data_IF_332837449006
#
_entry.id   IF_332837449006
#
_cell.length_a   1.000
_cell.length_b   1.000
_cell.length_c   1.000
_cell.angle_alpha   90.00
_cell.angle_beta   90.00
_cell.angle_gamma   90.00
#
_symmetry.space_group_name_H-M   'P 1'
#
loop_
_entity.id
_entity.type
_entity.pdbx_description
1 polymer ?
#
# COMPACT_ATOMS: atom_id res chain seq x y z
N UNK A 1 -11.31 -63.76 28.45
CA UNK A 1 -11.96 -63.56 29.43
C UNK A 1 -11.43 -62.05 30.00
N UNK A 2 -12.37 -61.29 29.57
CA UNK A 2 -13.30 -60.23 29.37
C UNK A 2 -13.94 -59.92 30.97
N UNK A 3 -13.81 -58.40 31.55
CA UNK A 3 -14.01 -57.66 31.31
C UNK A 3 -13.16 -55.91 31.69
N UNK A 4 -13.60 -54.83 31.24
CA UNK A 4 -14.05 -54.11 30.35
C UNK A 4 -13.78 -52.44 30.80
N UNK A 5 -13.09 -51.95 30.44
CA UNK A 5 -13.06 -50.57 30.73
C UNK A 5 -13.45 -49.75 29.65
N UNK A 6 -14.79 -48.80 29.97
CA UNK A 6 -15.66 -47.80 28.64
C UNK A 6 -14.08 -46.92 29.08
N UNK A 7 -13.36 -46.99 27.80
CA UNK A 7 -12.79 -45.24 27.17
C UNK A 7 -13.43 -45.07 26.02
N UNK A 8 -14.46 -44.34 25.98
CA UNK A 8 -15.24 -43.47 24.88
C UNK A 8 -13.77 -42.46 24.06
N UNK A 9 -14.02 -42.51 22.54
CA UNK A 9 -13.97 -41.61 21.83
C UNK A 9 -12.81 -40.93 21.95
N UNK A 10 -12.01 -40.97 20.57
CA UNK A 10 -11.04 -40.18 19.88
C UNK A 10 -11.94 -38.51 19.04
N UNK A 11 -11.42 -37.76 19.12
CA UNK A 11 -12.09 -36.78 18.00
C UNK A 11 -12.60 -35.78 18.73
N UNK A 12 -12.01 -34.72 19.11
CA UNK A 12 -12.17 -33.43 18.79
C UNK A 12 -11.03 -32.27 18.66
N UNK A 13 -10.94 -32.36 17.41
CA UNK A 13 -10.63 -31.29 16.27
C UNK A 13 -11.15 -30.08 16.27
N UNK A 14 -10.37 -28.65 16.93
CA UNK A 14 -11.07 -27.86 17.17
C UNK A 14 -11.52 -26.74 15.57
N UNK A 15 -12.77 -27.06 15.53
CA UNK A 15 -13.19 -25.65 14.81
C UNK A 15 -13.95 -24.91 15.32
N UNK A 16 -13.53 -23.48 15.87
CA UNK A 16 -13.95 -22.41 15.92
C UNK A 16 -15.32 -21.99 15.27
N UNK A 17 -16.35 -22.19 15.78
CA UNK A 17 -17.51 -22.04 15.16
C UNK A 17 -18.09 -20.51 14.83
N UNK A 18 -17.95 -20.45 13.62
CA UNK A 18 -18.20 -19.53 12.35
C UNK A 18 -19.88 -18.55 12.87
N UNK A 19 -19.86 -17.55 13.13
CA UNK A 19 -20.74 -16.87 13.96
C UNK A 19 -21.91 -16.55 12.56
N UNK A 20 -22.87 -17.21 12.36
CA UNK A 20 -23.94 -16.97 11.34
C UNK A 20 -25.04 -16.16 11.89
N UNK A 21 -25.35 -14.50 11.10
CA UNK A 21 -25.94 -13.79 11.10
C UNK A 21 -27.10 -13.96 10.46
N UNK A 22 -28.52 -14.47 10.68
CA UNK A 22 -29.49 -14.19 9.49
C UNK A 22 -30.03 -12.98 9.03
N UNK A 23 -29.89 -12.74 7.57
CA UNK A 23 -30.18 -11.74 6.78
C UNK A 23 -31.12 -11.78 5.84
N UNK A 24 -32.22 -11.21 5.67
CA UNK A 24 -33.61 -11.09 4.96
C UNK A 24 -33.25 -10.70 3.57
N UNK A 25 -33.57 -11.33 2.80
CA UNK A 25 -33.64 -10.47 1.46
C UNK A 25 -35.01 -10.20 0.95
N UNK A 26 -35.18 -9.79 0.22
CA UNK A 26 -36.26 -9.06 -0.18
C UNK A 26 -36.14 -8.50 -1.91
N UNK A 27 -37.39 -8.99 -2.13
CA UNK A 27 -37.63 -9.12 -3.98
C UNK A 27 -39.40 -8.37 -4.08
N UNK A 28 -39.36 -7.01 -4.29
CA UNK A 28 -40.33 -6.32 -4.15
C UNK A 28 -41.28 -5.88 -5.35
N UNK A 29 -40.73 -6.86 -6.61
CA UNK A 29 -40.88 -6.35 -8.07
C UNK A 29 -41.87 -7.05 -8.83
N UNK A 30 -42.11 -8.27 -7.62
CA UNK A 30 -43.36 -9.16 -8.68
C UNK A 30 -42.63 -10.40 -9.34
N UNK A 31 -43.36 -11.94 -9.71
CA UNK A 31 -42.98 -12.39 -10.54
C UNK A 31 -43.44 -13.68 -10.00
N UNK A 32 -43.53 -15.09 -11.02
CA UNK A 32 -44.49 -16.15 -10.63
C UNK A 32 -42.98 -16.98 -9.91
N UNK A 33 -41.85 -16.77 -10.22
CA UNK A 33 -40.82 -17.86 -9.71
C UNK A 33 -39.68 -16.87 -9.36
N UNK A 34 -39.74 -16.97 -7.82
CA UNK A 34 -38.23 -15.70 -7.64
C UNK A 34 -37.59 -16.69 -7.12
N UNK A 35 -36.17 -16.55 -7.21
CA UNK A 35 -35.23 -17.57 -6.18
C UNK A 35 -33.67 -16.32 -6.15
N UNK A 36 -32.89 -16.86 -5.65
CA UNK A 36 -31.79 -16.08 -4.85
C UNK A 36 -30.53 -16.82 -4.80
N UNK A 37 -29.64 -16.15 -5.31
CA UNK A 37 -28.36 -16.77 -5.65
C UNK A 37 -27.03 -15.96 -5.16
N UNK A 38 -26.00 -16.18 -4.90
CA UNK A 38 -24.83 -15.14 -4.15
C UNK A 38 -23.53 -16.12 -3.90
N UNK A 39 -22.54 -15.07 -3.13
CA UNK A 39 -21.68 -15.53 -2.96
C UNK A 39 -21.78 -16.75 -2.19
N UNK A 40 -22.62 -16.54 -1.05
CA UNK A 40 -23.08 -17.85 -0.13
C UNK A 40 -23.74 -19.44 -0.38
N UNK A 41 -24.33 -19.62 -1.91
CA UNK A 41 -24.05 -20.37 -2.26
C UNK A 41 -23.26 -20.58 -3.68
N UNK A 42 -22.28 -19.92 -3.80
CA UNK A 42 -20.89 -20.32 -4.34
C UNK A 42 -21.40 -19.99 -5.59
N UNK A 43 -22.97 -18.94 -6.11
CA UNK A 43 -23.30 -19.17 -7.43
C UNK A 43 -23.81 -20.08 -8.01
N UNK A 44 -24.37 -21.43 -7.38
CA UNK A 44 -24.79 -22.66 -7.61
C UNK A 44 -26.51 -22.53 -7.76
N UNK A 45 -27.12 -23.82 -7.93
CA UNK A 45 -28.47 -23.79 -7.81
C UNK A 45 -29.24 -22.19 -6.83
N UNK A 46 -30.10 -21.65 -7.65
CA UNK A 46 -30.84 -20.35 -7.03
C UNK A 46 -31.84 -21.12 -6.25
N UNK A 47 -31.90 -20.73 -4.47
CA UNK A 47 -32.75 -20.94 -3.82
C UNK A 47 -33.90 -20.14 -3.81
N UNK A 48 -35.09 -20.82 -3.92
CA UNK A 48 -36.78 -20.74 -4.02
C UNK A 48 -36.54 -19.80 -2.95
N UNK A 49 -37.43 -18.70 -3.08
CA UNK A 49 -37.88 -17.02 -2.35
C UNK A 49 -40.08 -17.28 -2.14
N UNK A 50 -39.89 -17.22 -0.95
CA UNK A 50 -41.85 -17.17 -0.48
C UNK A 50 -42.26 -15.98 -0.66
N UNK A 51 -43.42 -15.84 -1.32
CA UNK A 51 -44.57 -14.74 -1.13
C UNK A 51 -44.63 -14.30 0.43
N UNK A 52 -44.26 -12.83 0.44
CA UNK A 52 -44.69 -12.10 1.68
C UNK A 52 -45.57 -12.08 2.04
N UNK A 53 -45.84 -12.15 3.65
CA UNK A 53 -47.44 -12.34 4.31
C UNK A 53 -47.43 -11.17 4.07
N UNK A 54 -49.27 -11.01 3.43
CA UNK A 54 -50.00 -9.67 3.48
C UNK A 54 -49.89 -9.40 1.87
N UNK A 55 -48.46 -9.65 1.27
CA UNK A 55 -48.18 -9.10 -0.24
C UNK A 55 -47.36 -9.72 -0.99
N UNK A 56 -48.74 -10.84 -1.57
CA UNK A 56 -47.90 -11.66 -2.80
C UNK A 56 -47.51 -11.27 -3.81
N UNK A 57 -47.12 -10.39 -4.70
CA UNK A 57 -45.95 -9.30 -5.10
C UNK A 57 -44.05 -9.38 -4.17
N UNK A 58 -44.27 -9.27 -3.34
CA UNK A 58 -43.24 -9.34 -2.55
C UNK A 58 -42.56 -10.55 -2.59
N UNK A 59 -41.51 -10.88 -2.72
CA UNK A 59 -40.52 -12.36 -2.52
C UNK A 59 -39.57 -12.03 -1.18
N UNK A 60 -39.42 -13.25 -0.17
CA UNK A 60 -38.53 -12.96 0.83
C UNK A 60 -37.88 -13.98 1.24
N UNK A 61 -36.80 -14.63 1.29
CA UNK A 61 -35.88 -15.49 2.11
C UNK A 61 -35.01 -15.06 2.90
N UNK A 62 -34.78 -15.89 4.27
CA UNK A 62 -33.66 -15.59 4.95
C UNK A 62 -32.88 -16.73 5.13
N UNK A 63 -31.56 -16.10 4.44
CA UNK A 63 -30.13 -16.69 5.07
C UNK A 63 -29.68 -16.33 5.86
N UNK A 64 -28.73 -17.25 6.69
CA UNK A 64 -27.77 -17.48 7.45
C UNK A 64 -26.25 -17.21 6.89
N UNK A 65 -25.29 -16.06 7.41
CA UNK A 65 -24.05 -15.68 6.77
C UNK A 65 -23.23 -15.39 7.38
N UNK A 66 -22.13 -15.65 6.97
CA UNK A 66 -21.00 -15.00 8.02
C UNK A 66 -21.12 -13.55 8.26
N UNK A 67 -20.71 -13.21 8.94
CA UNK A 67 -19.92 -11.31 9.25
C UNK A 67 -19.35 -11.15 7.75
N UNK A 68 -19.43 -9.99 6.64
CA UNK A 68 -18.21 -9.52 5.89
C UNK A 68 -19.55 -9.34 4.44
N UNK A 69 -18.97 -9.10 4.15
CA UNK A 69 -19.52 -8.38 2.86
C UNK A 69 -20.13 -10.14 1.76
N UNK A 70 -21.25 -9.65 1.03
CA UNK A 70 -22.09 -11.18 0.20
C UNK A 70 -22.96 -10.15 -0.83
N UNK A 71 -22.12 -10.46 -2.07
CA UNK A 71 -22.71 -10.54 -3.57
C UNK A 71 -23.86 -11.10 -3.55
N UNK A 72 -25.06 -10.84 -4.31
CA UNK A 72 -25.88 -11.56 -4.64
C UNK A 72 -27.04 -11.51 -6.10
N UNK A 73 -27.77 -12.12 -6.40
CA UNK A 73 -28.91 -11.64 -7.74
C UNK A 73 -29.99 -12.26 -7.59
N UNK A 74 -31.09 -11.52 -8.17
CA UNK A 74 -32.02 -12.75 -8.15
C UNK A 74 -32.53 -13.37 -9.27
N UNK A 75 -33.36 -14.18 -9.26
CA UNK A 75 -33.14 -15.25 -10.77
C UNK A 75 -34.87 -15.17 -10.36
N UNK A 76 -35.49 -14.18 -11.99
CA UNK A 76 -37.29 -14.02 -11.49
C UNK A 76 -37.41 -15.06 -13.39
N UNK A 77 -38.30 -15.23 -12.85
CA UNK A 77 -39.34 -16.46 -14.58
C UNK A 77 -37.93 -16.29 -15.38
N UNK A 78 -37.01 -16.96 -15.29
CA UNK A 78 -36.08 -17.05 -16.30
C UNK A 78 -35.03 -16.26 -16.43
N UNK A 79 -34.81 -14.95 -16.13
CA UNK A 79 -34.14 -13.88 -15.88
C UNK A 79 -33.40 -13.49 -14.60
N UNK A 80 -31.99 -13.57 -14.82
CA UNK A 80 -30.89 -12.77 -14.04
C UNK A 80 -31.30 -11.15 -13.71
N UNK A 81 -32.10 -10.61 -12.75
CA UNK A 81 -31.84 -9.48 -12.06
C UNK A 81 -31.55 -9.10 -10.58
N UNK A 82 -31.07 -7.83 -10.78
CA UNK A 82 -30.91 -6.88 -9.19
C UNK A 82 -32.01 -6.01 -8.95
N UNK A 83 -32.36 -5.80 -7.63
CA UNK A 83 -32.81 -4.48 -7.38
C UNK A 83 -31.86 -3.08 -7.10
N UNK A 84 -32.78 -2.54 -8.13
CA UNK A 84 -32.07 -1.34 -8.34
C UNK A 84 -31.81 -0.08 -7.44
N UNK A 85 -32.98 -0.53 -6.28
CA UNK A 85 -33.17 0.55 -4.96
C UNK A 85 -32.12 0.50 -4.14
N UNK A 86 -31.26 -1.42 -4.35
CA UNK A 86 -30.04 -2.20 -3.26
C UNK A 86 -28.91 -1.64 -3.74
N UNK A 87 -27.71 -1.23 -2.68
CA UNK A 87 -26.69 -1.33 -3.31
C UNK A 87 -26.29 -2.47 -4.39
N UNK A 88 -25.51 -1.92 -5.42
CA UNK A 88 -24.93 -3.26 -6.40
C UNK A 88 -23.69 -2.31 -6.90
N UNK A 89 -23.01 -3.67 -7.72
CA UNK A 89 -21.73 -3.69 -8.49
C UNK A 89 -21.91 -4.03 -9.64
N UNK A 90 -21.11 -3.64 -10.70
CA UNK A 90 -20.61 -4.43 -12.32
C UNK A 90 -19.87 -5.46 -12.32
N UNK A 91 -19.54 -6.41 -12.68
CA UNK A 91 -18.41 -7.51 -12.44
C UNK A 91 -18.46 -8.72 -13.55
N UNK A 92 -17.83 -9.61 -13.53
CA UNK A 92 -17.92 -10.83 -14.46
C UNK A 92 -19.63 -11.36 -14.99
N UNK A 93 -20.21 -11.04 -13.50
CA UNK A 93 -21.67 -11.63 -13.55
C UNK A 93 -22.61 -10.71 -13.99
N UNK A 94 -22.32 -9.48 -14.69
CA UNK A 94 -23.15 -8.63 -14.77
C UNK A 94 -23.48 -7.37 -13.36
N UNK A 95 -24.44 -7.34 -13.96
CA UNK A 95 -24.53 -6.13 -11.91
C UNK A 95 -25.29 -7.22 -11.34
N UNK A 96 -25.26 -6.73 -9.74
CA UNK A 96 -24.91 -8.01 -9.06
C UNK A 96 -24.97 -6.88 -7.30
N UNK A 97 -26.80 -7.33 -6.43
CA UNK A 97 -26.74 -6.83 -5.26
C UNK A 97 -25.58 -6.62 -4.73
N UNK A 98 -24.98 -6.26 -3.65
CA UNK A 98 -24.09 -6.44 -2.44
C UNK A 98 -24.84 -6.14 -0.90
N UNK A 99 -24.52 -6.97 0.18
CA UNK A 99 -24.99 -6.58 1.29
C UNK A 99 -23.96 -6.98 2.18
N UNK A 100 -23.63 -6.09 3.40
CA UNK A 100 -22.70 -6.20 4.46
C UNK A 100 -23.38 -6.82 5.83
N UNK A 101 -22.84 -7.55 5.80
CA UNK A 101 -23.48 -8.21 7.56
C UNK A 101 -22.21 -7.76 8.43
N UNK A 102 -22.93 -7.33 9.85
CA UNK A 102 -21.91 -6.72 10.62
C UNK A 102 -21.59 -7.91 11.46
N UNK A 103 -21.26 -8.17 11.94
CA UNK A 103 -20.42 -8.94 13.69
C UNK A 103 -21.73 -8.37 14.67
N UNK A 104 -22.79 -9.40 15.23
CA UNK A 104 -23.52 -9.08 15.94
C UNK A 104 -22.40 -8.83 17.58
N UNK A 105 -22.67 -7.58 17.71
CA UNK A 105 -21.99 -7.43 19.49
C UNK A 105 -22.98 -7.48 20.38
N UNK A 106 -22.33 -8.30 21.33
CA UNK A 106 -22.91 -8.50 22.91
C UNK A 106 -23.71 -7.16 23.44
N UNK A 107 -25.05 -6.83 22.83
CA UNK A 107 -26.02 -5.98 23.89
C UNK A 107 -25.04 -4.58 24.69
N UNK A 108 -25.74 -3.48 23.36
CA UNK A 108 -25.77 -2.37 23.72
C UNK A 108 -27.43 -1.84 24.20
N UNK A 109 -28.45 -2.05 24.94
CA UNK A 109 -29.72 -1.93 25.17
C UNK A 109 -29.60 -0.50 23.88
N UNK A 110 -31.07 -0.59 23.44
CA UNK A 110 -31.07 1.40 22.88
C UNK A 110 -32.09 1.78 23.98
N UNK A 111 -31.72 2.91 24.35
CA UNK A 111 -32.51 4.29 25.39
C UNK A 111 -34.08 4.57 24.74
N UNK A 112 -34.72 3.89 25.27
CA UNK A 112 -36.05 4.69 24.82
C UNK A 112 -36.13 6.05 24.73
N UNK A 113 -36.24 6.87 23.91
CA UNK A 113 -36.65 7.95 23.55
C UNK A 113 -37.77 7.81 23.40
N UNK A 114 -39.16 8.04 23.99
CA UNK A 114 -40.18 8.45 24.06
C UNK A 114 -40.60 9.73 23.17
N UNK A 115 -42.06 10.02 22.50
CA UNK A 115 -42.42 11.43 21.88
C UNK A 115 -42.64 11.92 22.67
N UNK A 116 -42.17 13.96 22.31
CA UNK A 116 -42.69 14.75 22.67
C UNK A 116 -42.40 15.59 21.63
N UNK A 117 -43.96 16.40 21.24
CA UNK A 117 -44.37 17.21 20.66
C UNK A 117 -43.65 18.61 20.59
N UNK A 118 -43.81 19.35 19.70
CA UNK A 118 -43.44 21.20 19.14
C UNK A 118 -42.07 20.83 18.64
N UNK A 119 -42.35 21.51 17.19
CA UNK A 119 -43.00 22.50 16.71
C UNK A 119 -42.22 23.86 16.18
N UNK A 120 -42.03 24.16 15.49
CA UNK A 120 -41.19 25.45 14.59
C UNK A 120 -41.06 25.21 13.93
N UNK A 121 -41.90 26.02 12.59
CA UNK A 121 -41.35 25.98 11.48
C UNK A 121 -40.40 27.19 11.72
N UNK A 122 -39.37 27.40 10.58
CA UNK A 122 -38.91 28.37 10.59
C UNK A 122 -37.99 28.35 9.10
N UNK A 123 -38.17 28.65 8.05
CA UNK A 123 -37.96 28.99 6.52
C UNK A 123 -37.09 29.62 6.39
N UNK A 124 -35.72 29.03 6.03
CA UNK A 124 -34.36 30.51 5.24
C UNK A 124 -33.79 29.71 4.40
N UNK A 125 -33.63 30.15 3.24
CA UNK A 125 -32.44 30.01 2.48
C UNK A 125 -32.40 27.95 1.67
N UNK A 126 -32.67 28.20 0.48
CA UNK A 126 -31.84 27.50 -0.78
C UNK A 126 -30.42 28.20 -1.53
N UNK A 127 -29.55 27.24 -0.64
CA UNK A 127 -28.12 27.41 -1.35
C UNK A 127 -28.13 25.93 -2.13
N UNK A 128 -27.98 26.29 -3.61
CA UNK A 128 -28.03 24.66 -3.97
C UNK A 128 -26.59 24.74 -3.92
N UNK A 129 -26.15 23.33 -3.32
CA UNK A 129 -24.88 22.99 -3.11
C UNK A 129 -25.32 21.96 -4.56
N UNK A 130 -24.17 22.31 -5.68
CA UNK A 130 -24.01 21.33 -6.98
C UNK A 130 -24.44 19.76 -6.47
N UNK A 131 -24.94 19.27 -7.22
CA UNK A 131 -24.85 17.64 -7.37
C UNK A 131 -23.69 17.05 -7.24
N UNK A 132 -23.75 16.19 -5.90
CA UNK A 132 -23.44 14.72 -6.30
C UNK A 132 -21.74 14.38 -6.51
N UNK A 133 -20.86 15.24 -5.39
CA UNK A 133 -19.64 13.73 -5.08
C UNK A 133 -20.23 13.35 -4.14
N UNK A 134 -19.88 12.05 -4.03
CA UNK A 134 -20.38 11.56 -2.60
C UNK A 134 -19.71 11.55 -1.47
N UNK A 135 -20.20 12.19 -0.37
CA UNK A 135 -19.32 12.68 0.80
C UNK A 135 -18.99 11.49 1.30
N UNK A 136 -17.86 10.60 0.82
CA UNK A 136 -17.84 9.17 2.00
C UNK A 136 -17.20 9.73 2.85
N UNK A 137 -17.47 9.20 4.11
CA UNK A 137 -17.27 9.06 5.36
C UNK A 137 -15.97 9.08 5.97
N UNK A 138 -15.44 10.00 6.95
CA UNK A 138 -13.81 9.90 7.31
C UNK A 138 -13.79 8.57 8.52
N UNK A 139 -14.87 7.33 8.47
CA UNK A 139 -15.24 6.55 9.04
C UNK A 139 -14.20 5.42 7.78
N UNK A 140 -15.03 6.21 6.62
CA UNK A 140 -14.27 4.77 5.46
C UNK A 140 -12.77 5.14 5.42
N UNK A 141 -12.48 6.07 5.31
CA UNK A 141 -10.82 6.64 4.98
C UNK A 141 -10.13 5.79 6.56
N UNK A 142 -10.56 6.06 7.94
CA UNK A 142 -10.28 5.16 8.93
C UNK A 142 -10.70 3.33 8.67
N UNK A 143 -11.13 3.23 8.33
CA UNK A 143 -11.64 1.41 7.78
C UNK A 143 -10.27 1.20 7.04
N UNK A 144 -10.21 1.88 5.61
CA UNK A 144 -8.61 1.88 4.79
C UNK A 144 -7.45 1.90 5.20
N UNK A 145 -7.12 2.87 6.23
CA UNK A 145 -6.20 3.13 6.98
C UNK A 145 -6.19 1.83 8.16
N UNK A 146 -7.13 1.31 8.69
CA UNK A 146 -6.91 0.46 9.69
C UNK A 146 -6.19 -0.85 8.94
N UNK A 147 -6.74 -1.26 8.22
CA UNK A 147 -7.26 -2.53 7.54
C UNK A 147 -5.83 -2.93 6.77
N UNK A 148 -5.04 -1.41 5.96
CA UNK A 148 -3.38 -1.54 5.25
C UNK A 148 -2.75 -1.54 6.57
N UNK A 149 -3.01 -0.82 7.27
CA UNK A 149 -2.08 -0.72 8.71
C UNK A 149 -1.50 -1.98 9.62
N UNK A 150 -3.09 -2.86 9.48
CA UNK A 150 -3.30 -4.06 9.68
C UNK A 150 -2.32 -5.28 9.50
N UNK A 151 -2.84 -4.51 8.11
CA UNK A 151 -1.62 -5.85 7.05
C UNK A 151 -0.31 -5.58 7.10
N UNK A 152 0.04 -4.38 6.94
CA UNK A 152 1.62 -3.91 6.87
C UNK A 152 2.10 -4.71 8.21
N UNK A 153 1.43 -4.70 9.75
CA UNK A 153 2.06 -4.98 10.84
C UNK A 153 1.81 -6.34 10.93
N UNK A 154 1.26 -7.53 9.81
CA UNK A 154 0.93 -8.72 10.00
C UNK A 154 1.84 -9.78 9.00
N UNK A 155 2.29 -8.98 8.13
CA UNK A 155 3.20 -9.50 6.85
C UNK A 155 4.42 -9.17 7.01
N UNK A 156 5.47 -9.50 6.23
CA UNK A 156 6.61 -9.87 6.12
C UNK A 156 7.48 -9.22 5.10
N UNK A 157 8.76 -8.82 5.09
CA UNK A 157 9.02 -8.34 4.02
C UNK A 157 9.58 -9.46 3.01
N UNK A 158 9.74 -10.90 3.14
CA UNK A 158 9.69 -12.02 2.68
C UNK A 158 8.92 -12.31 1.71
N UNK A 159 7.58 -11.35 2.08
CA UNK A 159 6.68 -11.91 0.54
C UNK A 159 6.49 -10.85 -0.40
N UNK A 160 7.94 -9.62 -0.40
CA UNK A 160 8.49 -9.31 -1.52
C UNK A 160 9.23 -9.66 -2.43
N UNK A 161 9.76 -10.87 -1.44
CA UNK A 161 11.15 -11.25 -2.48
C UNK A 161 10.27 -12.22 -3.51
N UNK A 162 10.26 -12.54 -4.96
CA UNK A 162 10.13 -13.04 -6.00
C UNK A 162 10.64 -14.82 -5.67
N UNK A 163 10.14 -15.54 -6.16
CA UNK A 163 10.32 -16.72 -6.36
C UNK A 163 11.67 -17.03 -6.56
N UNK A 164 11.97 -16.26 -7.85
CA UNK A 164 13.66 -16.19 -8.21
C UNK A 164 14.29 -14.52 -8.95
N UNK A 165 15.22 -14.15 -8.33
CA UNK A 165 15.69 -12.86 -8.63
C UNK A 165 16.78 -12.95 -9.20
N UNK A 166 18.10 -11.77 -9.38
CA UNK A 166 19.30 -11.30 -9.30
C UNK A 166 19.45 -10.15 -8.33
N UNK A 167 20.75 -10.48 -7.28
CA UNK A 167 20.83 -9.55 -7.00
C UNK A 167 22.26 -9.01 -7.13
N UNK A 168 22.67 -7.35 -7.24
CA UNK A 168 24.14 -7.45 -7.77
C UNK A 168 24.63 -6.49 -6.69
N UNK A 169 25.92 -7.43 -5.66
CA UNK A 169 26.74 -5.93 -5.00
C UNK A 169 28.06 -5.99 -5.52
N UNK A 170 28.64 -4.57 -5.28
CA UNK A 170 29.69 -4.33 -5.82
C UNK A 170 31.14 -4.01 -4.62
N UNK A 171 31.98 -4.43 -4.58
CA UNK A 171 33.04 -4.70 -4.16
C UNK A 171 33.50 -2.75 -3.82
N UNK A 172 33.61 -2.18 -2.88
CA UNK A 172 33.59 -0.75 -2.33
C UNK A 172 35.33 -0.58 -2.90
N UNK A 173 36.08 -1.71 -3.10
CA UNK A 173 37.14 -1.19 -4.05
C UNK A 173 37.02 -1.26 -5.67
N UNK A 174 36.06 -1.26 -5.92
CA UNK A 174 36.02 -1.38 -7.51
C UNK A 174 36.22 0.78 -8.15
N UNK A 175 36.83 0.76 -9.11
CA UNK A 175 36.85 1.72 -9.12
C UNK A 175 35.61 2.47 -9.55
N UNK A 176 35.24 3.46 -9.86
CA UNK A 176 33.97 4.58 -10.02
C UNK A 176 33.55 4.65 -11.52
N UNK A 177 34.51 4.75 -12.24
CA UNK A 177 34.00 4.32 -13.96
C UNK A 177 33.28 3.22 -14.15
N UNK A 178 34.07 2.21 -13.73
CA UNK A 178 33.65 0.87 -13.97
C UNK A 178 32.35 0.40 -13.56
N UNK A 179 31.92 1.09 -11.93
CA UNK A 179 30.79 1.20 -11.10
C UNK A 179 29.53 1.35 -11.86
N UNK A 180 30.20 2.61 -12.80
CA UNK A 180 28.66 3.55 -13.39
C UNK A 180 28.36 2.73 -14.82
N UNK A 181 29.68 1.98 -15.28
CA UNK A 181 29.35 1.03 -16.30
C UNK A 181 28.44 -0.13 -16.29
N UNK A 182 29.01 -0.91 -14.80
CA UNK A 182 27.70 -1.28 -14.08
C UNK A 182 26.56 -1.28 -14.15
N UNK A 183 26.22 -0.03 -13.68
CA UNK A 183 25.03 0.57 -13.33
C UNK A 183 24.25 0.91 -14.71
N UNK A 184 24.94 1.15 -14.99
CA UNK A 184 24.19 1.16 -16.54
C UNK A 184 23.81 0.55 -17.43
N UNK A 185 24.75 -0.62 -18.01
CA UNK A 185 24.88 -1.85 -18.17
C UNK A 185 23.52 -2.52 -17.76
N UNK A 186 23.50 -2.87 -16.22
CA UNK A 186 22.69 -3.78 -15.63
C UNK A 186 21.08 -3.44 -16.06
N UNK A 187 20.97 -1.73 -15.91
CA UNK A 187 19.86 -0.80 -16.08
C UNK A 187 19.64 -0.58 -14.61
N UNK A 188 20.42 -0.93 -13.45
CA UNK A 188 20.45 -0.63 -11.78
C UNK A 188 20.42 0.79 -11.46
N UNK A 189 19.39 0.94 -10.72
CA UNK A 189 19.47 2.58 -10.07
C UNK A 189 19.97 2.89 -9.24
N UNK A 190 20.63 1.94 -8.22
CA UNK A 190 21.41 1.66 -7.32
C UNK A 190 22.17 0.35 -6.96
N UNK A 191 23.06 0.06 -6.07
CA UNK A 191 23.45 -1.11 -6.02
C UNK A 191 24.55 -1.09 -4.45
N UNK A 192 23.87 -2.17 -3.68
CA UNK A 192 24.81 -2.31 -2.12
C UNK A 192 25.80 -2.55 -2.77
N UNK A 193 26.77 -2.11 -1.68
CA UNK A 193 28.01 -1.74 -1.49
C UNK A 193 28.92 -3.39 -0.18
N UNK A 194 29.75 -3.94 -0.51
CA UNK A 194 30.40 -5.06 -0.10
C UNK A 194 31.85 -4.43 0.08
N UNK A 195 31.89 -4.36 1.27
CA UNK A 195 33.63 -4.75 1.99
C UNK A 195 34.11 -6.11 2.59
N UNK A 196 34.85 -6.07 1.95
CA UNK A 196 35.50 -7.44 2.13
C UNK A 196 36.52 -7.75 3.63
N UNK A 197 36.58 -6.90 3.47
CA UNK A 197 37.85 -6.47 4.95
C UNK A 197 36.97 -6.55 6.02
N UNK A 198 35.48 -6.06 5.57
CA UNK A 198 34.66 -6.30 6.85
C UNK A 198 33.83 -7.33 6.94
N UNK A 199 33.42 -7.86 6.17
CA UNK A 199 32.78 -9.35 5.68
C UNK A 199 31.54 -8.31 5.60
N UNK A 200 31.17 -7.50 5.39
CA UNK A 200 29.40 -6.94 5.42
C UNK A 200 29.20 -6.20 4.45
N UNK A 201 27.99 -5.17 4.14
CA UNK A 201 27.70 -4.40 3.40
C UNK A 201 28.02 -2.89 4.33
N UNK A 202 28.33 -2.32 3.69
CA UNK A 202 28.73 -0.89 4.54
C UNK A 202 28.29 0.37 3.82
N UNK A 203 27.42 0.33 2.69
CA UNK A 203 25.83 1.23 1.75
C UNK A 203 25.94 1.30 0.83
N UNK A 204 25.20 1.92 -0.07
CA UNK A 204 24.59 1.43 -0.84
C UNK A 204 25.55 2.67 -2.09
N UNK A 205 25.48 2.24 -3.10
CA UNK A 205 25.83 3.72 -4.24
C UNK A 205 24.48 3.65 -5.49
N UNK A 206 23.92 4.88 -5.79
CA UNK A 206 23.20 5.14 -6.38
C UNK A 206 23.20 6.26 -7.27
N UNK A 207 22.11 6.61 -8.01
CA UNK A 207 22.07 7.92 -9.12
C UNK A 207 22.73 9.09 -8.10
N UNK A 208 22.37 9.64 -6.88
CA UNK A 208 22.28 10.71 -6.34
C UNK A 208 23.79 10.92 -5.88
N UNK A 209 24.80 9.80 -5.93
CA UNK A 209 26.32 10.17 -5.68
C UNK A 209 26.71 10.07 -7.25
N UNK A 210 26.36 9.76 -8.18
CA UNK A 210 26.72 9.63 -10.00
C UNK A 210 26.73 11.72 -9.84
N UNK A 211 24.95 11.90 -9.36
CA UNK A 211 24.90 13.42 -9.16
C UNK A 211 25.82 14.31 -8.87
N UNK A 212 26.19 13.82 -7.48
CA UNK A 212 27.66 14.70 -6.57
C UNK A 212 28.68 14.28 -7.39
N UNK A 213 29.02 13.16 -7.76
CA UNK A 213 30.42 13.25 -9.00
C UNK A 213 30.51 14.07 -9.82
N UNK A 214 29.06 14.49 -10.70
CA UNK A 214 29.36 15.05 -11.68
C UNK A 214 29.38 16.38 -11.68
N UNK A 215 28.38 16.76 -10.78
CA UNK A 215 28.69 18.47 -9.98
C UNK A 215 29.57 18.46 -9.54
N UNK A 216 30.58 17.96 -8.93
CA UNK A 216 31.93 18.41 -8.28
C UNK A 216 32.82 18.31 -9.75
N UNK A 217 32.67 17.40 -10.71
CA UNK A 217 33.51 17.61 -11.52
C UNK A 217 33.17 19.26 -12.55
N UNK A 218 31.69 19.23 -12.34
CA UNK A 218 31.60 20.55 -13.30
C UNK A 218 31.40 21.84 -12.44
N UNK A 219 31.91 21.41 -11.29
CA UNK A 219 32.54 23.02 -10.51
C UNK A 219 34.26 23.23 -10.50
N UNK A 220 34.60 22.09 -10.38
CA UNK A 220 36.09 22.14 -10.34
C UNK A 220 36.60 22.76 -11.43
N UNK A 221 36.26 21.99 -12.44
CA UNK A 221 36.66 22.58 -13.73
C UNK A 221 37.90 22.36 -14.07
N UNK A 222 38.92 21.63 -13.64
CA UNK A 222 40.55 21.52 -13.67
C UNK A 222 41.11 20.46 -12.42
N UNK A 223 40.45 19.53 -12.12
CA UNK A 223 41.28 19.12 -10.85
C UNK A 223 40.90 17.36 -10.84
N UNK A 224 40.02 17.43 -11.71
CA UNK A 224 39.59 15.12 -11.66
C UNK A 224 39.58 15.45 -13.07
N UNK A 225 40.72 14.36 -13.42
CA UNK A 225 40.16 13.89 -15.28
C UNK A 225 39.91 12.88 -15.08
N UNK A 226 39.06 12.81 -16.10
CA UNK A 226 38.62 11.16 -16.78
C UNK A 226 39.43 10.17 -15.92
N UNK A 227 40.81 10.29 -15.98
CA UNK A 227 42.46 9.62 -15.31
C UNK A 227 42.01 9.46 -13.94
N UNK A 228 41.13 10.17 -13.68
CA UNK A 228 40.85 10.40 -11.73
C UNK A 228 39.48 9.53 -11.34
N UNK A 229 38.40 9.72 -12.53
CA UNK A 229 37.28 8.21 -11.91
C UNK A 229 37.81 6.79 -12.20
N UNK A 230 38.48 6.79 -13.30
CA UNK A 230 38.96 5.97 -13.72
C UNK A 230 40.31 5.19 -12.44
N UNK A 231 40.80 5.79 -11.21
CA UNK A 231 41.98 5.47 -10.69
C UNK A 231 40.94 5.73 -8.81
N UNK A 232 40.28 6.07 -8.83
CA UNK A 232 39.87 6.08 -8.09
C UNK A 232 38.43 5.51 -7.53
N UNK A 233 38.30 4.93 -6.47
CA UNK A 233 37.62 3.58 -5.51
C UNK A 233 36.39 4.38 -5.47
N UNK A 234 34.89 3.35 -5.24
CA UNK A 234 34.11 3.91 -4.79
C UNK A 234 34.32 4.41 -3.13
N UNK A 235 35.02 3.48 -2.21
CA UNK A 235 35.21 3.60 -1.08
C UNK A 235 36.37 4.80 -1.09
N UNK A 236 36.92 5.45 -1.66
CA UNK A 236 37.45 7.03 -1.97
C UNK A 236 36.62 7.61 -2.12
N UNK A 237 35.88 7.97 -2.88
CA UNK A 237 34.72 8.51 -2.76
C UNK A 237 33.52 8.77 -1.93
N UNK A 238 33.45 7.92 -1.38
CA UNK A 238 32.09 7.77 -0.69
C UNK A 238 32.54 8.26 0.77
N UNK A 239 34.22 8.54 1.31
CA UNK A 239 34.80 9.11 2.11
C UNK A 239 34.50 11.09 2.06
N UNK A 240 35.29 11.15 0.40
CA UNK A 240 35.39 12.56 0.25
C UNK A 240 33.64 13.10 0.43
N UNK A 241 32.70 12.43 -0.09
CA UNK A 241 31.65 12.92 -0.07
C UNK A 241 30.83 13.17 1.22
N UNK A 242 31.58 12.03 2.04
CA UNK A 242 31.36 13.23 3.33
C UNK A 242 31.84 14.24 3.96
N UNK A 243 33.17 14.58 3.37
CA UNK A 243 33.31 15.79 3.78
C UNK A 243 32.48 17.11 3.00
N UNK A 244 32.21 16.96 1.95
CA UNK A 244 31.27 17.52 1.18
C UNK A 244 29.69 17.70 1.48
N UNK A 245 29.15 16.74 1.86
CA UNK A 245 27.99 16.68 3.05
C UNK A 245 27.92 17.59 4.50
N UNK A 246 29.20 17.71 4.71
CA UNK A 246 29.88 17.78 6.45
C UNK A 246 29.29 19.70 6.70
N UNK A 247 28.75 19.98 5.83
CA UNK A 247 27.90 21.36 5.51
C UNK A 247 26.42 20.78 6.53
N UNK A 248 25.92 19.89 6.78
CA UNK A 248 24.68 19.94 6.58
C UNK A 248 24.55 18.71 8.42
N UNK A 249 25.71 17.90 9.09
CA UNK A 249 25.09 17.33 10.02
C UNK A 249 26.74 17.52 10.80
N UNK A 250 27.10 18.11 11.85
CA UNK A 250 27.94 17.89 12.72
C UNK A 250 27.21 17.44 13.94
N UNK A 251 27.79 16.38 14.51
CA UNK A 251 27.52 15.58 16.34
C UNK A 251 27.80 17.25 17.08
N UNK A 252 27.04 17.12 18.36
CA UNK A 252 27.31 18.14 19.45
C UNK A 252 29.29 18.32 19.42
N UNK A 253 29.86 17.13 18.77
CA UNK A 253 31.36 17.22 19.12
C UNK A 253 32.38 17.33 18.25
N UNK A 254 31.63 17.77 16.77
CA UNK A 254 32.58 18.24 15.64
C UNK A 254 33.10 17.15 15.07
N UNK A 255 32.43 16.09 15.14
CA UNK A 255 33.00 14.52 14.51
C UNK A 255 32.12 13.79 13.00
N UNK A 256 33.02 13.88 11.60
CA UNK A 256 32.45 13.14 11.00
C UNK A 256 31.90 11.33 11.39
N UNK A 257 30.36 11.56 11.05
CA UNK A 257 29.53 10.36 11.38
C UNK A 257 29.30 9.66 10.11
N UNK A 258 29.83 8.70 9.90
CA UNK A 258 29.08 8.15 8.52
C UNK A 258 27.58 7.67 9.18
N UNK A 259 26.77 7.91 8.59
CA UNK A 259 25.48 7.50 8.33
C UNK A 259 25.52 5.88 8.43
N UNK A 260 24.85 5.18 9.59
CA UNK A 260 25.06 3.49 9.51
C UNK A 260 24.37 2.83 8.37
N UNK A 261 24.34 2.28 7.29
CA UNK A 261 23.88 1.78 6.31
C UNK A 261 22.19 1.26 7.04
N UNK A 262 21.31 1.57 6.38
CA UNK A 262 19.76 1.41 6.29
C UNK A 262 19.50 -0.12 6.26
N UNK A 263 19.14 -1.16 6.91
CA UNK A 263 18.95 -2.63 6.35
C UNK A 263 17.52 -3.07 6.69
N UNK A 264 17.57 -3.93 6.25
CA UNK A 264 15.90 -5.14 6.90
C UNK A 264 16.29 -6.50 6.93
N UNK A 265 15.67 -6.93 7.93
CA UNK A 265 15.94 -8.46 7.74
C UNK A 265 14.55 -9.00 7.05
N UNK A 266 14.42 -10.50 6.58
CA UNK A 266 13.66 -11.13 5.68
C UNK A 266 12.26 -11.16 6.69
N UNK A 267 12.35 -11.01 7.83
CA UNK A 267 11.09 -11.49 8.79
C UNK A 267 10.82 -10.22 9.19
N UNK A 268 11.35 -8.71 8.85
CA UNK A 268 10.83 -7.83 9.43
C UNK A 268 9.74 -7.73 9.38
N UNK A 269 8.71 -6.41 9.76
CA UNK A 269 7.02 -6.48 9.08
C UNK A 269 7.18 -5.31 7.83
N UNK A 270 6.66 -4.82 7.51
CA UNK A 270 6.33 -4.35 5.90
C UNK A 270 6.34 -3.10 6.56
N UNK A 271 5.51 -3.00 7.67
CA UNK A 271 5.61 -1.47 8.44
C UNK A 271 6.60 -0.86 8.79
N UNK A 272 8.17 -1.48 9.79
CA UNK A 272 9.03 -1.14 10.23
C UNK A 272 9.84 -0.93 8.84
N UNK A 273 10.04 -2.02 7.57
CA UNK A 273 10.55 -1.44 6.66
C UNK A 273 9.90 0.10 5.60
N UNK A 274 8.90 -0.04 5.98
CA UNK A 274 7.95 1.56 4.98
C UNK A 274 8.62 2.23 5.89
N UNK A 275 8.34 2.53 7.38
CA UNK A 275 8.81 3.72 8.59
C UNK A 275 10.46 3.34 8.18
N UNK A 276 11.10 2.68 8.17
CA UNK A 276 12.86 2.94 7.59
C UNK A 276 13.20 3.42 6.59
N UNK A 277 12.55 3.66 5.25
CA UNK A 277 12.61 4.01 4.48
C UNK A 277 12.20 5.70 4.30
N UNK A 278 10.94 5.50 4.57
CA UNK A 278 10.36 6.76 5.06
C UNK A 278 11.11 8.07 5.79
N UNK A 279 11.38 7.54 7.13
CA UNK A 279 12.38 8.10 8.34
C UNK A 279 13.59 8.26 7.84
N UNK A 280 14.35 7.50 6.84
CA UNK A 280 15.54 7.98 6.67
C UNK A 280 16.15 8.51 5.18
N UNK A 281 14.67 8.41 4.71
CA UNK A 281 14.64 9.38 2.98
C UNK A 281 15.82 8.50 2.39
N UNK A 282 15.43 7.15 2.12
CA UNK A 282 16.19 6.38 1.48
C UNK A 282 14.78 5.86 0.14
N UNK A 283 15.79 5.54 -0.84
CA UNK A 283 14.97 5.04 -1.80
C UNK A 283 14.11 3.47 -1.97
N UNK A 284 15.15 2.97 -1.09
CA UNK A 284 15.48 1.67 -0.96
C UNK A 284 15.94 1.28 -0.18
N UNK A 285 15.64 -0.21 0.44
CA UNK A 285 16.24 -0.53 1.62
C UNK A 285 16.48 -2.12 1.63
N UNK A 286 18.26 -2.42 1.73
CA UNK A 286 18.76 -3.75 1.25
C UNK A 286 18.21 -4.78 2.27
N UNK A 287 17.92 -6.00 1.76
CA UNK A 287 17.00 -7.34 2.38
C UNK A 287 18.59 -8.01 3.12
N UNK A 288 18.81 -7.99 3.94
CA UNK A 288 20.10 -9.25 4.15
C UNK A 288 19.36 -9.89 5.72
N UNK A 289 20.07 -10.85 5.01
CA UNK A 289 19.97 -12.26 5.65
C UNK A 289 21.24 -12.80 6.60
N UNK A 290 21.56 -12.11 7.72
CA UNK A 290 22.67 -12.66 8.57
C UNK A 290 22.52 -14.23 9.35
N UNK A 291 23.61 -15.48 8.87
CA UNK A 291 23.67 -16.40 9.15
C UNK A 291 24.71 -16.75 9.84
N UNK A 292 24.99 -17.26 11.10
CA UNK A 292 26.05 -17.58 11.66
C UNK A 292 26.00 -17.28 13.47
N UNK A 293 27.08 -17.34 14.13
CA UNK A 293 27.61 -16.99 15.35
C UNK A 293 27.82 -15.06 15.24
N UNK A 294 27.08 -14.28 15.74
CA UNK A 294 27.50 -12.80 15.77
C UNK A 294 27.17 -12.07 14.40
N UNK A 295 26.86 -12.63 13.34
CA UNK A 295 26.39 -12.44 12.45
C UNK A 295 27.10 -12.08 11.59
N UNK A 296 28.10 -13.00 11.66
CA UNK A 296 29.29 -13.25 10.63
C UNK A 296 29.11 -13.14 9.10
N UNK A 297 28.13 -14.07 8.30
CA UNK A 297 27.76 -13.91 7.00
C UNK A 297 26.86 -12.87 7.39
N UNK A 298 26.47 -12.40 5.56
CA UNK A 298 25.74 -11.90 5.51
C UNK A 298 24.85 -11.99 4.41
N UNK A 299 23.86 -12.05 3.70
CA UNK A 299 23.51 -12.76 2.44
C UNK A 299 22.75 -11.43 2.12
N UNK A 300 22.89 -10.98 0.63
CA UNK A 300 21.34 -10.18 0.29
C UNK A 300 20.70 -11.03 -0.85
N UNK A 301 19.37 -11.05 0.01
CA UNK A 301 18.04 -11.13 -0.91
C UNK A 301 17.43 -10.47 -1.46
N UNK A 302 16.98 -8.72 -1.42
CA UNK A 302 16.70 -8.17 -1.87
C UNK A 302 16.71 -6.75 -1.97
N UNK A 303 16.10 -5.75 -2.69
CA UNK A 303 16.20 -4.49 -2.42
C UNK A 303 14.67 -4.27 -2.41
N UNK A 304 14.22 -3.63 -1.30
CA UNK A 304 13.02 -3.55 -1.20
C UNK A 304 12.81 -1.75 -0.76
N UNK A 305 11.97 -1.16 -2.09
CA UNK A 305 11.56 0.14 -2.09
C UNK A 305 9.92 0.12 -1.45
N UNK A 306 9.62 0.94 -1.42
CA UNK A 306 8.08 1.46 -0.96
C UNK A 306 7.13 1.42 -2.38
N UNK A 307 7.59 1.38 -3.67
CA UNK A 307 6.89 0.74 -4.66
C UNK A 307 6.32 -0.69 -4.86
N UNK A 308 7.37 -1.85 -3.94
CA UNK A 308 7.37 -2.97 -3.97
C UNK A 308 6.20 -3.32 -2.69
N UNK A 309 6.05 -2.42 -1.47
CA UNK A 309 5.40 -2.66 -0.52
C UNK A 309 4.12 -2.82 -1.25
N UNK A 310 4.07 -1.01 -2.31
CA UNK A 310 2.87 -1.14 -2.43
C UNK A 310 2.10 -2.12 -3.49
N UNK A 311 2.89 -2.14 -4.23
CA UNK A 311 2.22 -3.63 -4.88
C UNK A 311 2.23 -4.70 -4.51
N UNK A 312 2.96 -5.14 -3.13
CA UNK A 312 1.86 -5.99 -2.16
C UNK A 312 0.92 -5.97 -2.01
N UNK A 313 0.17 -4.45 -1.29
CA UNK A 313 -0.66 -4.37 -1.16
C UNK A 313 -1.46 -4.23 -1.96
N UNK A 314 -1.54 -3.97 -3.11
CA UNK A 314 -2.35 -3.99 -4.77
C UNK A 314 -2.58 -5.42 -4.74
N UNK A 315 -1.71 -6.17 -4.63
CA UNK A 315 -2.05 -7.98 -5.51
C UNK A 315 -2.70 -8.56 -4.03
N UNK A 316 -2.63 -8.40 -2.66
CA UNK A 316 -3.34 -8.95 -1.85
C UNK A 316 -4.67 -8.29 -2.11
N UNK A 317 -5.03 -7.18 -2.26
CA UNK A 317 -6.67 -6.08 -1.65
C UNK A 317 -7.53 -6.15 -3.25
N UNK A 318 -6.46 -7.49 -4.39
CA UNK A 318 -6.82 -7.14 -6.18
C UNK A 318 -8.26 -7.80 -5.99
N UNK A 319 -8.69 -8.67 -4.91
CA UNK A 319 -10.03 -9.10 -5.62
C UNK A 319 -11.53 -8.56 -4.44
N UNK A 320 -10.82 -8.00 -3.64
CA UNK A 320 -11.20 -7.34 -2.45
C UNK A 320 -10.78 -5.58 -2.18
N UNK A 321 -10.87 -5.29 -3.82
CA UNK A 321 -10.78 -3.39 -3.76
C UNK A 321 -12.18 -2.83 -2.93
N UNK A 322 -13.36 -3.29 -2.88
CA UNK A 322 -14.45 -2.63 -2.31
C UNK A 322 -13.95 -2.78 -0.39
N UNK A 323 -13.15 -3.43 -0.21
CA UNK A 323 -12.19 -3.60 0.86
C UNK A 323 -11.56 -2.01 1.50
N UNK A 324 -11.04 -1.38 0.84
CA UNK A 324 -10.61 -0.27 0.76
C UNK A 324 -11.02 0.58 -0.21
N UNK A 325 -12.07 1.68 0.93
CA UNK A 325 -12.70 2.79 0.43
C UNK A 325 -11.50 3.77 -0.53
N UNK A 326 -10.62 4.23 -0.03
CA UNK A 326 -9.98 4.94 -0.22
C UNK A 326 -9.44 4.82 -1.69
N UNK A 327 -9.02 3.88 -2.17
CA UNK A 327 -9.05 3.52 -3.61
C UNK A 327 -10.32 3.79 -4.38
N UNK A 328 -11.20 3.91 -4.35
CA UNK A 328 -12.53 4.15 -5.01
C UNK A 328 -12.90 5.42 -5.17
N UNK A 329 -11.83 6.51 -4.39
CA UNK A 329 -11.80 8.01 -3.80
C UNK A 329 -11.02 8.73 -5.37
N UNK A 330 -11.54 9.79 -5.52
CA UNK A 330 -10.05 10.47 -6.66
C UNK A 330 -8.68 10.94 -6.18
N UNK A 331 -8.02 11.10 -6.37
CA UNK A 331 -6.87 11.20 -5.50
C UNK A 331 -7.03 13.13 -4.86
N UNK A 332 -7.35 13.69 -5.51
CA UNK A 332 -7.75 15.27 -5.13
C UNK A 332 -8.62 14.81 -3.65
N UNK A 333 -9.89 14.32 -3.54
CA UNK A 333 -10.07 14.49 -2.01
C UNK A 333 -9.39 13.52 -0.88
N UNK A 334 -8.52 13.03 -1.59
CA UNK A 334 -7.12 12.28 -0.16
C UNK A 334 -6.50 13.60 0.11
N UNK A 335 -6.00 14.00 1.07
CA UNK A 335 -5.30 14.71 1.37
C UNK A 335 -3.57 14.78 1.07
N UNK A 336 -3.53 13.87 -0.03
CA UNK A 336 -2.19 13.49 -0.20
C UNK A 336 -1.20 13.78 -1.79
N UNK A 337 0.35 13.57 -1.43
CA UNK A 337 0.52 14.21 -2.71
C UNK A 337 1.06 16.10 -2.37
N UNK A 338 1.48 16.51 -2.76
CA UNK A 338 2.26 18.03 -3.06
C UNK A 338 0.94 18.49 -4.20
N UNK A 339 0.55 19.69 -3.88
CA UNK A 339 -0.77 20.57 -4.63
C UNK A 339 0.32 21.87 -5.06
N UNK A 340 -0.38 22.34 -5.86
CA UNK A 340 -0.28 23.67 -6.91
C UNK A 340 -1.02 24.81 -5.25
N UNK A 341 -0.31 25.40 -4.61
CA UNK A 341 -1.14 26.58 -3.73
C UNK A 341 -2.23 27.05 -4.29
N UNK A 342 -3.18 27.09 -3.87
CA UNK A 342 -4.76 27.62 -4.13
C UNK A 342 -4.08 29.41 -4.25
N UNK A 343 -4.69 30.49 -5.09
CA UNK A 343 -4.52 31.90 -4.70
C UNK A 343 -4.89 32.18 -3.61
N UNK A 344 -3.92 32.61 -2.95
CA UNK A 344 -4.08 33.10 -1.41
C UNK A 344 -3.84 32.19 -0.10
N UNK A 345 -3.14 30.69 -0.42
CA UNK A 345 -2.63 30.20 0.18
C UNK A 345 -1.22 30.00 0.67
N UNK A 346 -1.03 31.04 2.00
CA UNK A 346 0.84 31.41 1.95
C UNK A 346 1.72 29.57 2.32
N UNK A 347 1.49 28.86 2.55
CA UNK A 347 1.86 27.73 3.02
C UNK A 347 2.25 26.28 2.35
N UNK A 348 1.98 26.44 1.22
CA UNK A 348 2.07 25.26 0.26
C UNK A 348 3.42 24.87 -0.08
N UNK A 349 3.92 23.79 0.02
CA UNK A 349 6.01 23.77 -0.86
C UNK A 349 5.67 24.03 -1.75
N UNK A 350 6.37 25.24 -2.58
CA UNK A 350 6.23 25.33 -4.07
C UNK A 350 6.84 24.12 -4.52
N UNK A 351 5.76 23.77 -5.98
CA UNK A 351 6.41 22.78 -7.09
C UNK A 351 7.68 23.50 -7.42
N UNK A 352 8.74 22.52 -7.55
CA UNK A 352 10.24 22.51 -8.05
C UNK A 352 10.36 22.36 -9.43
N UNK A 353 9.94 23.41 -10.51
CA UNK A 353 9.79 23.33 -11.66
C UNK A 353 10.94 23.91 -12.32
N UNK A 354 11.08 23.53 -13.66
CA UNK A 354 12.35 23.99 -14.72
C UNK A 354 11.81 24.24 -15.91
N UNK A 355 12.46 25.17 -16.51
CA UNK A 355 11.77 25.41 -18.09
C UNK A 355 12.76 24.48 -18.98
N UNK A 356 12.20 24.03 -20.09
CA UNK A 356 12.74 22.81 -21.13
C UNK A 356 13.96 23.37 -21.47
N UNK A 357 14.02 24.96 -21.56
CA UNK A 357 15.55 25.83 -21.92
C UNK A 357 16.39 26.00 -20.84
N UNK A 358 16.26 25.45 -19.54
CA UNK A 358 16.89 25.26 -18.42
C UNK A 358 18.44 24.24 -18.84
N UNK A 359 19.48 24.53 -18.09
CA UNK A 359 20.61 23.46 -18.02
C UNK A 359 20.75 22.09 -17.59
N UNK A 360 21.09 21.32 -17.63
CA UNK A 360 21.23 20.04 -17.01
C UNK A 360 21.90 19.94 -15.51
N UNK A 361 22.68 20.74 -15.90
CA UNK A 361 23.60 21.22 -14.31
C UNK A 361 22.22 22.35 -13.70
N UNK A 362 21.59 22.79 -14.13
CA UNK A 362 20.36 23.81 -12.94
C UNK A 362 19.53 22.04 -12.60
N UNK A 363 18.98 21.25 -13.20
CA UNK A 363 18.40 20.18 -13.59
C UNK A 363 18.95 18.99 -11.90
N UNK A 364 20.23 19.22 -12.00
CA UNK A 364 20.91 18.40 -11.26
C UNK A 364 20.81 19.29 -10.17
N UNK A 365 21.11 20.75 -9.67
CA UNK A 365 21.34 20.91 -8.25
C UNK A 365 19.62 21.11 -7.81
N UNK A 366 18.79 21.37 -8.86
CA UNK A 366 17.38 21.07 -8.09
C UNK A 366 16.85 19.82 -7.22
N UNK A 367 17.49 18.66 -7.89
CA UNK A 367 17.49 16.94 -7.44
C UNK A 367 18.27 17.04 -5.94
N UNK A 368 19.41 17.28 -5.77
CA UNK A 368 20.27 17.65 -4.54
C UNK A 368 19.61 18.45 -3.75
N UNK A 369 19.27 19.81 -4.27
CA UNK A 369 18.23 20.81 -3.43
C UNK A 369 17.04 19.92 -2.78
N UNK A 370 15.84 19.14 -3.35
CA UNK A 370 14.84 18.89 -3.13
C UNK A 370 14.98 18.15 -2.20
N UNK A 371 16.43 17.24 -2.18
CA UNK A 371 16.42 15.90 -1.61
C UNK A 371 15.17 14.80 -2.32
N UNK A 372 15.18 14.96 -3.52
CA UNK A 372 13.96 15.10 -4.27
C UNK A 372 14.58 13.10 -4.65
N UNK A 373 14.49 11.85 -3.95
CA UNK A 373 14.55 10.47 -4.47
C UNK A 373 13.58 10.53 -5.66
N UNK A 374 14.81 10.63 -6.77
CA UNK A 374 14.09 10.08 -8.20
C UNK A 374 13.73 8.80 -7.81
N UNK A 375 12.50 8.58 -7.59
CA UNK A 375 11.83 7.06 -8.18
C UNK A 375 11.42 6.98 -9.68
N UNK A 376 12.42 5.87 -10.06
CA UNK A 376 12.05 5.15 -11.71
C UNK A 376 10.69 4.73 -11.52
N UNK A 377 9.51 6.07 -11.83
CA UNK A 377 8.57 5.18 -12.42
C UNK A 377 8.60 5.84 -13.66
N UNK A 378 7.70 5.66 -14.71
CA UNK A 378 7.19 6.06 -15.76
C UNK A 378 6.33 7.36 -15.28
N UNK A 379 6.66 8.74 -15.22
CA UNK A 379 5.90 9.57 -15.20
C UNK A 379 4.51 9.82 -16.00
N UNK A 380 3.54 9.12 -14.77
CA UNK A 380 1.79 8.97 -15.81
C UNK A 380 2.00 10.77 -15.72
N UNK A 381 2.63 11.18 -17.76
CA UNK A 381 1.45 12.33 -17.49
C UNK A 381 0.34 12.14 -17.91
N UNK A 382 -0.12 12.88 -16.68
CA UNK A 382 -1.70 13.11 -17.53
C UNK A 382 -1.56 14.31 -18.18
N UNK A 383 -2.02 13.75 -19.25
CA UNK A 383 -2.49 15.07 -20.28
C UNK A 383 -3.79 15.34 -20.17
N UNK A 384 -3.67 16.81 -19.85
CA UNK A 384 -5.27 17.54 -19.41
C UNK A 384 -5.83 17.62 -20.86
#
# INVERSE_FOLDING_TARGET
>A
MYNSGLNTGHENSGVVGSILVPVRFIWPNGGRRVSLSGSFTRWSEPMPMSPSEGCPAVFQIICRLPPGHHQYKFYVDGEWRHDENQPHVSGNYGVVNCVYIAVPQPDMVPNTISPETSGNMEVDDVVMRPEGFAQYSEADLQLSRDRISSFLSTHTVYELLPDSGKVTALDVNLAVKQAFHVLYEQGLPMVPLWDDFKGRFVGVLSALDFILILRELGTNGSNLTEEELETHTISAWKVGKLQLNLKRQMDGNGRPCPRPLVQAGPYDSLKEVALKILQNKVATVPIIHSTGPAGSCQEILYLASLSDILKCICRHFKHSSSSLPILQQPVSSIQLGTWVPRIGEANGRPFAMLRPTASLGSALALLVQGDLTLFQQPAIMVDC
#
